data_IF_128753131738
#
_entry.id   IF_128753131738
#
_cell.length_a   1.000
_cell.length_b   1.000
_cell.length_c   1.000
_cell.angle_alpha   90.00
_cell.angle_beta   90.00
_cell.angle_gamma   90.00
#
_symmetry.space_group_name_H-M   'P 1'
#
loop_
_entity.id
_entity.type
_entity.pdbx_description
1 polymer ?
#
# COMPACT_ATOMS: atom_id res chain seq x y z
N UNK A 1 10.23 0.07 21.49
CA UNK A 1 9.76 -1.40 22.07
C UNK A 1 11.02 -1.59 23.01
N UNK A 2 10.66 -2.58 23.89
CA UNK A 2 11.52 -2.87 25.30
C UNK A 2 11.76 -4.15 24.49
N UNK A 3 12.72 -4.83 24.38
CA UNK A 3 12.85 -6.30 24.41
C UNK A 3 13.87 -7.06 24.91
N UNK A 4 13.62 -7.57 26.01
CA UNK A 4 14.81 -8.67 26.76
C UNK A 4 15.75 -9.06 26.04
N UNK A 5 17.30 -8.52 26.24
CA UNK A 5 18.26 -9.21 25.92
C UNK A 5 18.40 -10.29 26.07
N UNK A 6 18.78 -11.50 25.16
CA UNK A 6 18.72 -12.27 25.03
C UNK A 6 20.23 -13.11 25.04
N UNK A 7 20.76 -14.08 25.62
CA UNK A 7 22.45 -14.47 26.06
C UNK A 7 22.49 -15.71 26.57
N UNK A 8 23.71 -16.41 26.16
CA UNK A 8 23.95 -17.77 26.57
C UNK A 8 23.80 -18.04 28.05
N UNK A 9 23.21 -19.50 28.27
CA UNK A 9 23.26 -19.61 29.89
C UNK A 9 22.30 -19.03 30.65
N UNK A 10 21.57 -17.50 29.92
CA UNK A 10 21.01 -17.03 30.72
C UNK A 10 19.71 -18.04 31.45
N UNK A 11 19.43 -17.66 32.49
CA UNK A 11 18.34 -17.93 33.48
C UNK A 11 16.84 -17.43 32.93
N UNK A 12 16.17 -18.26 33.03
CA UNK A 12 15.40 -18.32 32.13
C UNK A 12 14.71 -17.62 30.56
N UNK A 13 15.92 -17.75 29.85
CA UNK A 13 15.87 -17.95 28.90
C UNK A 13 15.05 -18.17 27.54
N UNK A 14 14.32 -19.22 27.92
CA UNK A 14 12.94 -19.81 27.04
C UNK A 14 11.71 -18.82 27.44
N UNK A 15 11.26 -18.19 28.63
CA UNK A 15 10.34 -17.31 28.95
C UNK A 15 11.05 -15.98 28.28
N UNK A 16 11.97 -15.70 28.64
CA UNK A 16 12.80 -14.08 28.44
C UNK A 16 12.15 -14.13 26.29
N UNK A 17 12.63 -15.40 25.92
CA UNK A 17 12.48 -15.42 23.90
C UNK A 17 10.75 -15.43 23.90
N UNK A 18 9.98 -16.15 24.57
CA UNK A 18 8.54 -15.97 24.28
C UNK A 18 7.77 -14.89 24.85
N UNK A 19 8.47 -13.69 25.60
CA UNK A 19 7.61 -12.79 26.14
C UNK A 19 8.08 -11.64 24.89
N UNK A 20 9.23 -11.72 24.31
CA UNK A 20 9.98 -11.26 23.16
C UNK A 20 9.20 -11.15 21.98
N UNK A 21 8.46 -12.38 21.46
CA UNK A 21 7.63 -12.85 20.37
C UNK A 21 6.25 -12.20 20.71
N UNK A 22 5.50 -12.55 21.79
CA UNK A 22 4.86 -11.88 22.25
C UNK A 22 4.26 -10.48 21.92
N UNK A 23 5.59 -9.58 22.46
CA UNK A 23 6.12 -8.37 22.47
C UNK A 23 6.17 -7.80 20.87
N UNK A 24 7.18 -8.66 20.07
CA UNK A 24 6.56 -8.31 19.00
C UNK A 24 5.53 -8.39 17.99
N UNK A 25 5.07 -10.07 18.41
CA UNK A 25 3.61 -9.96 17.51
C UNK A 25 2.57 -8.92 18.00
N UNK A 26 2.06 -8.52 19.24
CA UNK A 26 1.65 -7.33 19.68
C UNK A 26 1.72 -5.97 18.96
N UNK A 27 3.04 -5.77 18.52
CA UNK A 27 3.58 -4.34 18.09
C UNK A 27 3.74 -4.46 16.62
N UNK A 28 3.52 -5.77 15.73
CA UNK A 28 3.55 -5.37 14.25
C UNK A 28 1.66 -6.23 13.74
N UNK A 29 1.07 -5.34 14.41
CA UNK A 29 -0.42 -5.96 13.59
C UNK A 29 -0.46 -5.17 11.72
N UNK A 30 -0.88 -6.97 10.90
CA UNK A 30 -0.77 -6.85 9.85
C UNK A 30 -2.76 -6.44 9.51
N UNK A 31 -2.74 -5.86 9.13
CA UNK A 31 -4.09 -6.14 8.36
C UNK A 31 -3.88 -5.94 6.04
N UNK A 32 -4.79 -6.77 6.07
CA UNK A 32 -5.03 -7.11 4.94
C UNK A 32 -6.75 -6.51 4.35
N UNK A 33 -6.41 -6.20 2.94
CA UNK A 33 -7.29 -5.85 2.10
C UNK A 33 -7.15 -6.45 0.87
N UNK A 34 -8.62 -7.20 0.97
CA UNK A 34 -8.76 -7.68 -0.82
C UNK A 34 -8.96 -6.75 -1.74
N UNK A 35 -8.82 -7.03 -2.91
CA UNK A 35 -9.29 -6.12 -4.03
C UNK A 35 -11.02 -6.18 -4.26
N UNK A 36 -11.30 -7.21 -3.80
CA UNK A 36 -13.01 -7.21 -3.89
C UNK A 36 -13.68 -6.14 -2.49
N UNK A 37 -12.94 -5.78 -1.74
CA UNK A 37 -13.09 -4.25 -1.00
C UNK A 37 -12.62 -2.88 -1.25
N UNK A 38 -12.01 -2.61 -2.39
CA UNK A 38 -11.70 -1.76 -3.06
C UNK A 38 -12.95 -1.00 -4.06
N UNK A 39 -12.73 0.11 -4.27
CA UNK A 39 -14.02 1.31 -4.86
C UNK A 39 -13.00 1.19 -6.08
N UNK A 40 -13.96 0.70 -7.74
CA UNK A 40 -13.61 1.26 -8.68
C UNK A 40 -13.75 2.13 -8.74
N UNK A 41 -13.47 3.57 -9.61
CA UNK A 41 -13.20 5.17 -9.99
C UNK A 41 -13.17 5.47 -11.34
N UNK A 42 -11.91 4.78 -12.14
CA UNK A 42 -11.46 4.25 -13.29
C UNK A 42 -10.92 3.59 -13.71
N UNK A 43 -11.10 2.68 -15.16
CA UNK A 43 -11.66 1.58 -14.89
C UNK A 43 -11.63 0.10 -14.29
N UNK A 44 -11.28 -1.08 -14.93
CA UNK A 44 -11.99 -2.22 -14.04
C UNK A 44 -11.14 -2.98 -12.91
N UNK A 45 -11.15 -2.85 -11.97
CA UNK A 45 -10.40 -3.23 -10.45
C UNK A 45 -10.31 -4.83 -11.03
N UNK A 46 -8.93 -5.26 -10.88
CA UNK A 46 -8.89 -6.78 -10.92
C UNK A 46 -8.93 -7.33 -9.79
N UNK A 47 -10.08 -7.42 -8.65
CA UNK A 47 -10.67 -7.96 -7.60
C UNK A 47 -9.57 -8.94 -7.17
N UNK A 48 -9.25 -9.78 -7.78
CA UNK A 48 -8.66 -11.45 -7.70
C UNK A 48 -7.27 -11.37 -7.59
N UNK A 49 -6.42 -10.44 -8.04
CA UNK A 49 -5.23 -10.21 -8.46
C UNK A 49 -4.96 -8.62 -7.71
N UNK A 50 -5.55 -7.85 -6.77
CA UNK A 50 -5.78 -6.47 -6.58
C UNK A 50 -5.51 -6.77 -4.68
N UNK A 51 -4.99 -6.14 -4.03
CA UNK A 51 -4.76 -6.32 -2.53
C UNK A 51 -3.80 -5.32 -1.83
N UNK A 52 -4.22 -5.30 -0.46
CA UNK A 52 -2.92 -4.31 -0.06
C UNK A 52 -2.32 -5.07 1.65
N UNK A 53 -1.27 -4.85 2.15
CA UNK A 53 -0.70 -5.24 3.19
C UNK A 53 -0.52 -3.61 3.85
N UNK A 54 -1.57 -3.74 5.24
CA UNK A 54 -1.34 -2.45 6.06
C UNK A 54 0.06 -3.02 7.52
N UNK A 55 1.02 -2.81 7.73
CA UNK A 55 1.53 -3.17 8.90
C UNK A 55 2.35 -1.65 9.75
N UNK A 56 1.22 -2.26 10.97
CA UNK A 56 1.06 -0.86 11.63
C UNK A 56 2.10 -1.00 12.90
N UNK A 57 2.79 0.23 12.87
CA UNK A 57 3.27 0.67 13.94
C UNK A 57 2.78 1.60 15.52
N UNK A 58 3.54 2.16 16.31
CA UNK A 58 2.72 2.93 16.96
C UNK A 58 1.93 4.32 16.21
N UNK A 59 3.04 5.24 15.73
CA UNK A 59 2.52 6.41 15.20
C UNK A 59 2.58 6.30 13.17
N UNK A 60 2.54 5.20 12.93
CA UNK A 60 3.24 5.12 11.92
C UNK A 60 2.78 3.84 11.18
N UNK A 61 1.87 3.43 9.92
CA UNK A 61 1.87 2.41 9.21
C UNK A 61 3.03 2.56 7.91
N UNK A 62 2.91 1.28 7.57
CA UNK A 62 3.64 0.57 6.11
C UNK A 62 2.42 0.13 5.59
N UNK A 63 2.13 1.10 4.27
CA UNK A 63 1.13 0.40 3.43
C UNK A 63 1.96 -0.01 2.28
N UNK A 64 1.67 -1.56 1.90
CA UNK A 64 2.27 -2.18 0.30
C UNK A 64 0.57 -2.40 -0.28
N UNK A 65 1.04 -2.50 -1.37
CA UNK A 65 -0.19 -1.84 -2.35
C UNK A 65 0.03 -2.78 -3.80
N UNK A 66 -0.49 -3.66 -4.53
CA UNK A 66 -0.69 -4.14 -5.67
C UNK A 66 -1.58 -4.20 -6.16
N UNK A 67 -2.25 -3.52 -7.46
CA UNK A 67 -2.92 -3.36 -8.39
C UNK A 67 -2.79 -3.72 -9.48
N UNK A 68 -3.41 -3.97 -10.29
CA UNK A 68 -3.81 -4.11 -11.95
C UNK A 68 -5.04 -3.68 -11.76
N UNK A 69 -5.67 -2.06 -12.82
CA UNK A 69 -6.36 -1.88 -13.34
C UNK A 69 -6.78 -2.10 -14.88
N UNK A 70 -7.73 -2.59 -15.39
CA UNK A 70 -7.86 -3.28 -16.55
C UNK A 70 -9.14 -1.70 -17.41
N UNK A 71 -9.19 -1.66 -18.55
CA UNK A 71 -9.41 -0.78 -19.58
C UNK A 71 -9.26 0.91 -18.48
N UNK A 72 -8.04 0.78 -18.48
CA UNK A 72 -7.95 2.31 -17.30
C UNK A 72 -8.12 3.65 -18.65
N UNK A 73 -8.73 4.71 -18.69
CA UNK A 73 -8.72 5.81 -19.79
C UNK A 73 -8.51 7.13 -20.26
N UNK A 74 -6.99 6.77 -18.59
CA UNK A 74 -6.25 8.05 -19.13
C UNK A 74 -5.28 8.37 -19.87
N UNK A 75 -5.53 9.13 -21.04
CA UNK A 75 -5.00 9.68 -22.43
C UNK A 75 -4.22 10.71 -22.46
N UNK A 76 -4.67 11.74 -21.63
CA UNK A 76 -4.40 13.34 -21.67
C UNK A 76 -2.59 13.65 -20.74
N UNK A 77 -1.32 14.23 -21.52
CA UNK A 77 -0.19 14.51 -20.87
C UNK A 77 -0.51 15.38 -19.63
N UNK A 78 0.38 15.23 -18.53
CA UNK A 78 0.16 16.07 -17.70
C UNK A 78 -0.96 15.53 -16.47
N UNK A 79 -1.63 15.28 -16.37
CA UNK A 79 -2.88 14.84 -16.32
C UNK A 79 -2.75 14.00 -14.94
N UNK A 80 -3.81 14.12 -13.63
CA UNK A 80 -4.00 13.45 -12.72
C UNK A 80 -5.05 12.15 -13.08
N UNK A 81 -5.41 10.92 -12.83
CA UNK A 81 -6.56 10.20 -13.07
C UNK A 81 -6.40 9.59 -11.59
N UNK A 82 -7.84 9.43 -10.83
CA UNK A 82 -8.61 8.72 -10.04
C UNK A 82 -8.95 7.65 -10.84
N UNK A 83 -8.15 6.57 -9.55
CA UNK A 83 -8.52 4.72 -10.38
C UNK A 83 -9.09 4.07 -9.45
N UNK A 84 -8.79 3.62 -7.96
CA UNK A 84 -9.42 2.79 -6.86
C UNK A 84 -9.54 3.64 -5.78
N UNK A 85 -10.48 3.73 -5.24
CA UNK A 85 -10.66 3.55 -3.06
C UNK A 85 -10.45 2.79 -2.83
N UNK A 86 -9.27 2.42 -1.83
CA UNK A 86 -9.56 1.66 -0.75
C UNK A 86 -10.59 2.67 0.58
N UNK A 87 -10.67 1.41 1.27
CA UNK A 87 -12.11 2.29 2.02
C UNK A 87 -11.03 3.13 3.19
N UNK A 88 -11.52 4.29 3.82
CA UNK A 88 -10.77 5.19 4.72
C UNK A 88 -10.70 4.63 6.03
N UNK A 89 -11.09 3.70 6.54
CA UNK A 89 -11.20 3.11 7.81
C UNK A 89 -9.63 1.89 7.95
N UNK A 90 -9.47 1.52 6.21
CA UNK A 90 -7.67 0.30 6.12
C UNK A 90 -7.03 1.29 6.03
N UNK A 91 -6.88 3.21 6.12
CA UNK A 91 -5.87 3.58 6.55
C UNK A 91 -5.53 4.55 8.02
N UNK A 92 -5.95 3.72 8.94
CA UNK A 92 -5.84 3.73 10.39
C UNK A 92 -6.19 4.43 10.78
N UNK A 93 -6.50 6.06 10.42
CA UNK A 93 -7.07 7.47 10.74
C UNK A 93 -5.99 8.13 10.08
N UNK A 94 -5.33 7.53 9.12
CA UNK A 94 -4.10 8.37 8.81
C UNK A 94 -4.00 10.43 8.07
N UNK A 95 -3.79 10.89 8.79
CA UNK A 95 -3.64 12.12 8.49
C UNK A 95 -2.78 12.79 7.45
N UNK A 96 -1.59 11.91 7.26
CA UNK A 96 -0.31 12.57 6.45
C UNK A 96 -0.17 11.07 5.26
N UNK A 97 0.09 11.04 4.07
CA UNK A 97 0.40 9.72 3.62
C UNK A 97 1.69 10.39 3.16
N UNK A 98 3.05 9.76 2.71
CA UNK A 98 4.18 9.46 1.98
C UNK A 98 4.29 8.33 0.92
N UNK A 99 5.09 8.32 0.04
CA UNK A 99 5.17 7.25 -1.22
C UNK A 99 6.05 7.24 -0.92
N UNK A 100 7.15 5.94 -0.45
CA UNK A 100 8.29 5.58 -0.55
C UNK A 100 8.63 5.52 -1.91
N UNK A 101 9.86 5.78 -2.40
CA UNK A 101 10.60 6.10 -3.74
C UNK A 101 10.75 4.50 -3.89
N UNK A 102 10.70 4.25 -5.38
CA UNK A 102 10.84 2.80 -6.48
C UNK A 102 9.67 2.43 -6.68
N UNK A 103 8.16 3.04 -6.50
CA UNK A 103 6.88 2.74 -7.16
C UNK A 103 7.10 2.43 -8.66
N UNK A 104 6.61 1.25 -8.65
CA UNK A 104 6.52 0.40 -10.15
C UNK A 104 5.51 0.41 -10.67
N UNK A 105 5.37 0.86 -12.07
CA UNK A 105 4.38 1.02 -12.58
C UNK A 105 4.47 0.13 -13.81
N UNK A 106 3.87 -0.94 -13.95
CA UNK A 106 3.67 -2.33 -14.73
C UNK A 106 2.67 -1.89 -15.83
N UNK A 107 3.47 -0.86 -16.78
CA UNK A 107 3.14 -0.68 -18.46
C UNK A 107 3.80 1.17 -18.95
N UNK A 108 4.34 0.28 -20.47
CA UNK A 108 4.96 1.47 -20.45
C UNK A 108 4.38 2.20 -21.14
N UNK A 109 4.91 3.44 -21.02
CA UNK A 109 5.49 4.65 -21.62
C UNK A 109 5.05 5.90 -21.17
N UNK A 110 3.93 6.03 -20.71
CA UNK A 110 3.96 7.53 -19.82
C UNK A 110 3.52 8.01 -18.53
N UNK A 111 3.31 7.11 -17.63
CA UNK A 111 2.69 7.43 -16.35
C UNK A 111 3.98 7.18 -15.12
N UNK A 112 3.76 7.53 -14.40
CA UNK A 112 4.87 8.43 -13.31
C UNK A 112 4.74 8.28 -11.81
N UNK A 113 3.34 8.75 -11.31
CA UNK A 113 3.50 8.82 -10.15
C UNK A 113 2.12 8.82 -9.46
N UNK A 114 2.48 7.59 -8.59
CA UNK A 114 1.14 7.02 -7.73
C UNK A 114 1.18 7.84 -6.59
N UNK A 115 -0.27 8.22 -6.23
CA UNK A 115 -0.36 8.99 -5.09
C UNK A 115 -1.77 8.62 -4.36
N UNK A 116 -1.34 8.08 -2.86
CA UNK A 116 -2.35 7.79 -2.24
C UNK A 116 -3.05 8.91 -1.00
N UNK A 117 -3.86 9.37 -1.40
CA UNK A 117 -4.69 10.35 -0.41
C UNK A 117 -5.46 9.87 1.25
N UNK A 118 -5.42 10.82 1.82
CA UNK A 118 -5.91 10.26 3.04
C UNK A 118 -7.68 10.34 2.91
N UNK A 119 -8.12 9.77 2.14
CA UNK A 119 -9.63 9.53 1.56
C UNK A 119 -9.25 7.69 1.13
N UNK A 120 -8.52 7.18 0.92
CA UNK A 120 -8.07 6.62 0.35
C UNK A 120 -8.07 6.27 -1.23
N UNK A 121 -8.28 7.19 -1.80
CA UNK A 121 -8.36 7.66 -3.00
C UNK A 121 -6.36 7.35 -3.78
N UNK A 122 -6.48 6.23 -4.43
CA UNK A 122 -5.32 6.29 -5.37
C UNK A 122 -5.53 6.47 -6.98
N UNK A 123 -4.54 7.79 -6.93
CA UNK A 123 -4.94 8.40 -7.99
C UNK A 123 -3.30 7.86 -8.73
N UNK A 124 -3.18 8.19 -9.87
CA UNK A 124 -2.12 7.91 -10.86
C UNK A 124 -1.91 9.64 -11.74
N UNK A 125 -0.43 9.83 -11.86
CA UNK A 125 -0.21 11.03 -13.48
C UNK A 125 0.48 10.59 -14.53
N UNK A 126 0.41 11.63 -15.58
CA UNK A 126 0.52 10.89 -16.97
C UNK A 126 1.31 12.12 -17.44
N UNK A 127 2.61 11.59 -17.98
CA UNK A 127 3.27 12.45 -18.35
C UNK A 127 3.34 12.62 -19.98
N UNK A 128 2.67 11.63 -20.38
CA UNK A 128 2.26 11.26 -22.13
C UNK A 128 1.06 11.31 -22.80
N UNK A 129 0.96 11.47 -23.70
CA UNK A 129 -0.55 10.76 -24.50
C UNK A 129 -0.47 9.47 -24.26
N UNK A 130 -1.05 8.29 -23.33
CA UNK A 130 -1.09 7.54 -22.70
C UNK A 130 -1.28 6.49 -24.62
N UNK A 131 -0.20 5.70 -24.71
CA UNK A 131 -0.15 4.97 -25.44
C UNK A 131 -1.21 4.20 -26.32
N UNK A 132 -1.95 3.60 -27.39
CA UNK A 132 -2.69 3.28 -28.34
C UNK A 132 -3.09 2.16 -27.40
N UNK A 133 -4.42 1.55 -27.84
CA UNK A 133 -5.27 0.04 -27.11
C UNK A 133 -4.52 -0.48 -25.79
N UNK A 134 -4.26 0.30 -24.77
CA UNK A 134 -4.00 -0.27 -23.59
C UNK A 134 -5.23 -0.91 -22.66
N UNK A 135 -4.91 -2.15 -22.57
CA UNK A 135 -5.94 -3.20 -22.05
C UNK A 135 -5.77 -3.32 -20.17
N UNK A 136 -4.70 -2.62 -19.98
CA UNK A 136 -5.08 -2.18 -18.39
C UNK A 136 -3.68 -1.27 -17.98
N UNK A 137 -3.52 -1.22 -16.43
CA UNK A 137 -2.65 -0.50 -15.57
C UNK A 137 -2.17 -0.92 -14.44
N UNK A 138 -1.00 -1.47 -14.38
CA UNK A 138 -0.62 -2.00 -12.86
C UNK A 138 0.24 -0.65 -12.08
N UNK A 139 -0.08 -1.48 -10.97
CA UNK A 139 1.07 -0.48 -9.65
C UNK A 139 0.87 -1.53 -8.38
N UNK A 140 2.56 -1.67 -8.32
CA UNK A 140 3.37 -2.29 -7.43
C UNK A 140 3.98 -1.34 -6.21
N UNK A 141 3.72 -0.49 -5.07
CA UNK A 141 4.33 0.29 -4.49
C UNK A 141 3.92 0.13 -2.79
N UNK A 142 4.70 1.10 -1.97
CA UNK A 142 4.77 1.63 -0.42
C UNK A 142 4.56 2.97 -0.60
N UNK A 143 3.34 3.02 0.69
CA UNK A 143 3.26 4.30 1.42
C UNK A 143 3.58 4.16 2.81
N UNK A 144 4.26 5.10 3.65
CA UNK A 144 4.19 5.28 4.69
C UNK A 144 2.49 6.35 5.15
N UNK A 145 1.82 5.96 6.36
CA UNK A 145 0.59 6.53 6.71
C UNK A 145 1.23 7.02 8.17
N UNK A 146 1.04 8.47 8.56
CA UNK A 146 0.85 9.03 9.72
C UNK A 146 -0.30 9.30 10.36
N UNK A 147 -0.07 8.79 11.22
CA UNK A 147 -1.41 9.06 12.54
C UNK A 147 -1.49 10.02 12.66
#
# INVERSE_FOLDING_TARGET
MDLTKIFSNMDKGPEAIQANFETLKNTFKTTYLSGSDMTNVNGTNEKGSNFCWRLDFDNVSLLFVNLWINDFTGNEKWKSYKNVALPKSFLNGATKIKGIPEQKTEDNGAIVNWTLDTNGQLSVATRGTAIGEHTGIGFAGIFLLFQ
#
